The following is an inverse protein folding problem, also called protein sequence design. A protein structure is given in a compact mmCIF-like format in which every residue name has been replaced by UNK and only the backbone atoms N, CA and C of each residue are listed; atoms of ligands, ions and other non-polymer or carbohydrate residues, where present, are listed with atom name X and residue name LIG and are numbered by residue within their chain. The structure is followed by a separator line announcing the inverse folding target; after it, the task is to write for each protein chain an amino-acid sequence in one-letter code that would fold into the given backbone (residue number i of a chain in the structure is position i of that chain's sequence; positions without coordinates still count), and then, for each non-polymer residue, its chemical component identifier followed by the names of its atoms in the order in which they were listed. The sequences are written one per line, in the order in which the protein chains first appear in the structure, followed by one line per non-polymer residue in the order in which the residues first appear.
data_IF_660027088830
#
_entry.id   IF_660027088830
#
_cell.length_a   1.000
_cell.length_b   1.000
_cell.length_c   1.000
_cell.angle_alpha   90.00
_cell.angle_beta   90.00
_cell.angle_gamma   90.00
#
_symmetry.space_group_name_H-M   'P 1'
#
loop_
_entity.id
_entity.type
_entity.pdbx_description
1 polymer ?
#
# COMPACT_ATOMS: atom_id res chain seq x y z
N UNK A 1 5.15 16.45 -2.37
CA UNK A 1 4.79 15.27 -2.61
C UNK A 1 4.11 15.71 -3.76
N UNK A 2 3.55 16.24 -3.88
CA UNK A 2 2.60 16.14 -4.65
C UNK A 2 2.98 15.99 -6.43
N UNK A 3 3.92 17.60 -6.24
CA UNK A 3 4.11 18.31 -7.91
C UNK A 3 5.29 17.02 -8.37
N UNK A 4 6.04 16.04 -7.40
CA UNK A 4 6.73 14.98 -7.86
C UNK A 4 5.39 14.17 -8.27
N UNK A 5 4.69 13.37 -7.90
CA UNK A 5 3.27 12.50 -8.26
C UNK A 5 2.97 13.30 -9.26
N UNK A 6 3.12 14.42 -9.40
CA UNK A 6 2.00 15.05 -10.62
C UNK A 6 2.95 14.82 -11.68
N UNK A 7 3.92 14.81 -11.61
CA UNK A 7 5.37 15.16 -12.52
C UNK A 7 5.05 13.31 -12.89
N UNK A 8 5.41 12.66 -11.82
CA UNK A 8 5.42 11.38 -12.34
C UNK A 8 4.37 10.50 -12.82
N UNK A 9 3.35 11.06 -12.75
CA UNK A 9 1.71 10.52 -13.66
C UNK A 9 2.05 11.22 -14.94
N UNK A 10 2.30 12.17 -15.57
CA UNK A 10 2.50 12.92 -16.40
C UNK A 10 3.25 12.37 -17.12
N UNK A 11 4.74 12.10 -16.91
CA UNK A 11 5.52 11.06 -17.62
C UNK A 11 5.36 9.86 -17.90
N UNK A 12 4.92 8.94 -16.89
CA UNK A 12 4.22 7.91 -17.10
C UNK A 12 3.19 7.77 -18.03
N UNK A 13 2.04 8.46 -18.34
CA UNK A 13 1.39 8.13 -19.57
C UNK A 13 1.76 9.17 -20.85
N UNK A 14 2.67 9.84 -21.13
CA UNK A 14 3.59 10.27 -21.86
C UNK A 14 4.12 9.47 -22.59
N UNK A 15 4.71 8.54 -21.51
CA UNK A 15 6.13 7.68 -22.37
C UNK A 15 5.16 6.29 -23.06
N UNK A 16 3.60 6.08 -22.21
CA UNK A 16 3.50 4.74 -22.73
C UNK A 16 2.47 5.27 -23.93
N UNK A 17 1.91 6.88 -23.82
CA UNK A 17 1.64 7.03 -25.24
C UNK A 17 2.67 7.07 -26.44
N UNK A 18 3.92 7.32 -26.28
CA UNK A 18 4.75 7.40 -27.51
C UNK A 18 5.46 5.81 -27.80
N UNK A 19 4.71 4.92 -26.66
CA UNK A 19 5.28 3.57 -27.33
C UNK A 19 4.23 2.86 -28.00
N UNK A 20 3.18 3.61 -27.92
CA UNK A 20 1.40 2.65 -28.30
C UNK A 20 1.06 2.01 -27.42
N UNK A 21 1.39 2.15 -25.54
CA UNK A 21 0.89 1.15 -24.93
C UNK A 21 0.40 1.68 -23.50
N UNK A 22 0.15 1.20 -22.92
CA UNK A 22 -1.23 1.64 -21.93
C UNK A 22 0.40 1.78 -20.52
N UNK A 23 0.23 3.13 -19.49
CA UNK A 23 0.52 2.83 -18.36
C UNK A 23 -0.08 2.03 -17.62
N UNK A 24 1.30 1.27 -16.92
CA UNK A 24 1.63 0.31 -15.59
C UNK A 24 1.97 0.98 -14.30
N UNK A 25 0.99 1.22 -13.50
CA UNK A 25 1.50 1.51 -12.19
C UNK A 25 1.75 0.43 -11.00
N UNK A 26 2.49 0.64 -10.14
CA UNK A 26 3.36 0.15 -9.31
C UNK A 26 3.41 0.58 -7.87
N UNK A 27 2.80 -0.06 -6.55
CA UNK A 27 3.38 0.33 -5.52
C UNK A 27 4.28 -0.34 -4.25
N UNK A 28 4.48 -1.63 -5.07
CA UNK A 28 4.92 -2.60 -4.50
C UNK A 28 5.40 -3.52 -5.53
N UNK A 29 6.71 -4.39 -5.13
CA UNK A 29 7.06 -5.49 -5.70
C UNK A 29 7.95 -6.14 -5.18
N UNK A 30 8.50 -7.63 -5.11
CA UNK A 30 8.99 -8.81 -4.78
C UNK A 30 10.34 -7.85 -4.20
N UNK A 31 11.22 -6.61 -4.92
CA UNK A 31 12.13 -6.19 -4.64
C UNK A 31 12.21 -5.27 -4.07
N UNK A 32 11.19 -4.65 -3.56
CA UNK A 32 11.03 -3.47 -2.33
C UNK A 32 10.39 -3.70 -1.47
N UNK A 33 10.75 -2.91 0.20
CA UNK A 33 10.16 -2.93 0.99
C UNK A 33 8.24 -2.46 0.91
N UNK A 34 7.71 -3.08 1.17
CA UNK A 34 5.94 -3.18 1.22
C UNK A 34 6.18 -1.69 2.04
N UNK A 35 4.87 -1.05 0.66
CA UNK A 35 4.70 0.17 0.86
C UNK A 35 3.97 0.50 2.02
N UNK A 36 3.50 0.16 3.00
CA UNK A 36 2.66 0.27 4.21
C UNK A 36 3.84 0.68 5.06
N UNK A 37 4.94 -0.27 5.21
CA UNK A 37 6.50 0.28 6.01
C UNK A 37 6.76 1.72 5.32
N UNK A 38 6.89 1.33 4.05
CA UNK A 38 7.73 2.67 3.61
C UNK A 38 7.00 4.34 4.06
N UNK A 39 6.16 4.68 3.89
CA UNK A 39 4.99 5.34 4.37
C UNK A 39 4.90 5.77 5.67
N UNK A 40 5.25 4.74 6.81
CA UNK A 40 4.73 4.63 8.20
C UNK A 40 6.95 5.33 8.51
N UNK A 41 7.33 5.06 7.77
CA UNK A 41 9.10 5.17 8.23
C UNK A 41 9.34 7.22 7.81
N UNK A 42 10.34 7.42 8.72
CA UNK A 42 10.43 8.94 8.42
C UNK A 42 10.58 9.01 7.00
N UNK A 43 9.96 10.42 6.65
CA UNK A 43 10.24 10.94 5.48
C UNK A 43 11.51 11.72 5.12
N UNK A 44 12.49 10.96 4.31
CA UNK A 44 13.23 11.81 3.76
C UNK A 44 13.15 12.08 1.88
N UNK A 45 14.88 12.82 1.39
CA UNK A 45 14.62 12.80 0.23
C UNK A 45 14.78 11.71 -0.22
N UNK A 46 14.24 11.42 -1.92
CA UNK A 46 14.01 10.42 -2.29
C UNK A 46 15.00 9.54 -2.63
N UNK A 47 16.50 10.26 -2.63
CA UNK A 47 17.58 10.19 -3.16
C UNK A 47 18.61 9.24 -1.61
N UNK A 48 17.60 9.41 -0.67
CA UNK A 48 18.23 8.43 0.65
C UNK A 48 17.53 7.44 1.46
N UNK A 49 16.18 7.60 0.62
CA UNK A 49 14.93 6.64 0.85
C UNK A 49 15.08 5.21 0.84
N UNK A 50 16.10 4.40 -0.51
CA UNK A 50 16.35 3.52 -0.62
C UNK A 50 17.79 3.22 0.89
N UNK A 51 18.76 4.20 0.94
CA UNK A 51 19.56 3.33 1.68
C UNK A 51 18.70 3.46 3.30
N UNK A 52 17.90 4.04 3.80
CA UNK A 52 16.70 4.41 5.02
C UNK A 52 16.05 3.20 5.09
N UNK A 53 15.48 2.44 4.32
CA UNK A 53 14.67 1.54 4.24
C UNK A 53 15.85 0.11 4.28
N UNK A 54 16.87 0.05 3.28
CA UNK A 54 18.16 -1.15 3.93
C UNK A 54 18.70 -1.19 5.31
N UNK A 55 18.98 0.51 6.12
CA UNK A 55 19.39 -0.05 6.92
C UNK A 55 18.62 -0.33 8.25
N UNK A 56 17.34 0.18 7.75
CA UNK A 56 15.87 0.05 8.87
C UNK A 56 15.89 -1.91 8.89
N UNK A 57 15.65 -2.55 7.25
CA UNK A 57 15.75 -4.24 7.35
C UNK A 57 17.04 -4.98 7.78
N UNK A 58 18.11 -4.27 7.95
CA UNK A 58 19.33 -4.69 8.18
C UNK A 58 19.65 -4.39 9.83
N UNK A 59 18.70 -3.84 10.34
CA UNK A 59 18.57 -3.72 11.89
C UNK A 59 17.27 -4.03 12.69
N UNK A 60 16.89 -5.05 11.94
CA UNK A 60 15.39 -5.85 12.52
C UNK A 60 14.56 -4.85 12.41
N UNK A 61 14.29 -3.85 12.00
CA UNK A 61 13.07 -2.73 12.09
C UNK A 61 13.11 -1.76 12.83
N UNK A 62 14.40 -2.29 13.40
CA UNK A 62 15.00 -1.05 15.07
C UNK A 62 15.66 -0.12 14.94
N UNK A 63 16.19 0.48 13.81
CA UNK A 63 17.06 2.09 13.43
C UNK A 63 15.99 2.90 13.03
N UNK A 64 15.03 3.40 13.00
CA UNK A 64 14.01 3.89 12.96
C UNK A 64 12.87 3.73 13.32
N UNK A 65 11.63 4.49 14.40
CA UNK A 65 10.38 4.03 14.25
C UNK A 65 9.49 3.53 13.18
N UNK A 66 8.79 2.86 13.04
CA UNK A 66 7.65 2.57 12.40
C UNK A 66 6.38 3.47 13.24
N UNK A 67 5.53 4.26 12.31
CA UNK A 67 3.98 4.55 12.45
C UNK A 67 3.24 3.74 12.05
N UNK A 68 3.00 2.75 12.31
CA UNK A 68 2.22 2.06 11.54
C UNK A 68 0.97 2.06 11.42
N UNK A 69 0.20 3.26 12.11
CA UNK A 69 -0.75 3.70 11.75
C UNK A 69 -0.98 4.72 10.75
N UNK A 70 0.10 5.54 10.27
CA UNK A 70 0.27 6.30 9.46
C UNK A 70 0.27 5.90 8.27
N UNK A 71 1.19 5.32 8.16
CA UNK A 71 1.86 3.18 6.95
C UNK A 71 0.78 3.23 6.38
N UNK A 72 -0.40 2.80 7.21
CA UNK A 72 -1.69 1.99 6.85
C UNK A 72 -2.47 3.08 6.15
N UNK A 73 -2.49 4.67 6.76
CA UNK A 73 -3.54 5.41 6.35
C UNK A 73 -3.34 5.92 5.12
N UNK A 74 -1.44 6.10 4.76
CA UNK A 74 -0.96 6.49 3.61
C UNK A 74 -1.39 5.36 2.34
N UNK A 75 -1.23 3.71 3.04
CA UNK A 75 -1.22 2.70 1.70
C UNK A 75 -2.33 2.83 1.43
N UNK A 76 -3.65 3.55 2.33
CA UNK A 76 -5.16 3.36 1.43
C UNK A 76 -5.38 4.35 0.62
N UNK A 77 -4.61 5.41 0.48
CA UNK A 77 -4.47 6.40 -0.03
C UNK A 77 -3.77 6.20 -1.43
N UNK A 78 -3.02 5.32 -1.05
CA UNK A 78 -1.88 4.83 -2.56
C UNK A 78 -2.86 4.15 -2.86
N UNK A 79 -3.88 3.18 -2.60
CA UNK A 79 -4.74 2.32 -3.27
C UNK A 79 -5.93 3.06 -4.34
N UNK A 80 -6.20 4.10 -3.71
CA UNK A 80 -7.54 4.87 -4.53
C UNK A 80 -6.80 5.58 -5.86
N UNK A 81 -5.25 5.72 -5.04
CA UNK A 81 -4.68 7.40 -5.97
C UNK A 81 -4.30 6.32 -7.22
N UNK A 82 -3.68 4.97 -7.11
CA UNK A 82 -3.47 4.23 -7.80
C UNK A 82 -4.38 3.44 -9.17
N UNK A 83 -5.39 3.35 -8.16
CA UNK A 83 -6.52 2.40 -9.09
C UNK A 83 -7.59 3.48 -9.76
N UNK A 84 -7.45 4.54 -9.69
CA UNK A 84 -8.15 5.72 -10.50
C UNK A 84 -7.22 5.77 -11.57
N UNK A 85 -5.91 5.78 -12.05
CA UNK A 85 -4.92 6.11 -13.01
C UNK A 85 -5.77 5.61 -14.26
N UNK A 86 -5.09 5.87 -15.33
CA UNK A 86 -5.41 5.19 -16.69
C UNK A 86 -4.42 3.96 -17.10
N UNK A 87 -4.69 3.04 -17.44
CA UNK A 87 -3.54 1.84 -17.61
C UNK A 87 -4.28 0.60 -17.09
N UNK A 88 -2.63 0.30 -16.66
CA UNK A 88 -3.02 -1.16 -15.64
C UNK A 88 -2.89 -0.42 -14.44
N UNK A 89 -3.22 -1.69 -13.05
CA UNK A 89 -2.50 -1.27 -11.75
C UNK A 89 -2.15 -2.99 -11.35
N UNK A 90 -0.75 -2.51 -11.41
CA UNK A 90 -0.55 -4.08 -9.94
C UNK A 90 -0.75 -4.00 -8.87
N UNK A 91 -1.25 -5.47 -8.60
CA UNK A 91 -1.68 -5.48 -6.79
C UNK A 91 -0.48 -6.78 -6.45
N UNK A 92 1.01 -6.18 -5.42
CA UNK A 92 1.80 -7.14 -5.01
C UNK A 92 1.05 -7.73 -3.86
N UNK A 93 1.46 -9.10 -4.18
CA UNK A 93 0.76 -9.80 -3.02
C UNK A 93 1.09 -9.31 -1.58
N UNK A 94 -0.11 -9.54 -0.92
CA UNK A 94 -0.22 -8.91 0.99
C UNK A 94 -0.40 -7.40 0.75
N UNK A 95 0.02 -6.69 -0.43
CA UNK A 95 -0.40 -5.10 0.03
C UNK A 95 -2.27 -5.15 0.20
N UNK A 96 -2.68 -6.06 -0.41
CA UNK A 96 -4.07 -5.79 -0.29
C UNK A 96 -4.84 -6.11 1.08
N UNK A 97 -3.83 -7.00 2.08
CA UNK A 97 -4.00 -7.16 3.42
C UNK A 97 -3.07 -6.03 4.78
N UNK A 98 -2.70 -4.98 3.41
CA UNK A 98 -1.71 -4.09 4.37
C UNK A 98 -0.88 -4.22 4.86
N UNK A 99 -0.18 -5.44 4.45
CA UNK A 99 1.08 -6.04 5.41
C UNK A 99 1.99 -5.08 5.13
N UNK A 100 2.72 -5.25 6.63
CA UNK A 100 4.16 -4.52 6.78
C UNK A 100 5.36 -5.58 6.36
N UNK A 101 6.21 -5.06 6.18
CA UNK A 101 7.60 -5.94 6.08
C UNK A 101 8.37 -6.87 7.42
N UNK A 102 8.16 -7.44 6.95
CA UNK A 102 8.91 -8.34 8.19
C UNK A 102 10.67 -8.16 8.25
N UNK A 103 10.82 -7.41 8.88
CA UNK A 103 12.31 -6.80 8.77
C UNK A 103 13.11 -7.81 9.98
N UNK A 104 12.32 -8.59 10.97
CA UNK A 104 13.41 -9.13 12.13
C UNK A 104 13.23 -10.77 11.75
N UNK A 105 13.01 -11.50 10.38
CA UNK A 105 13.63 -12.53 9.95
C UNK A 105 15.02 -12.65 11.07
N UNK A 106 15.11 -14.32 11.46
CA UNK A 106 16.21 -14.85 11.81
C UNK A 106 17.39 -14.49 10.73
N UNK A 107 18.51 -14.47 11.21
CA UNK A 107 19.67 -14.66 10.41
C UNK A 107 19.61 -16.38 9.24
N UNK A 108 19.55 -17.02 10.79
CA UNK A 108 19.61 -18.39 10.17
C UNK A 108 17.85 -18.76 9.33
N UNK A 109 17.47 -18.04 9.04
CA UNK A 109 15.91 -18.59 8.30
C UNK A 109 16.06 -17.19 6.77
N UNK A 110 16.93 -16.83 6.94
CA UNK A 110 16.69 -15.39 5.78
C UNK A 110 17.50 -16.68 4.29
N UNK A 111 16.50 -16.49 3.26
CA UNK A 111 16.75 -17.26 2.02
C UNK A 111 17.15 -16.47 0.70
N UNK A 112 16.91 -15.01 0.78
CA UNK A 112 17.56 -14.53 -0.42
C UNK A 112 19.31 -14.34 -0.03
N UNK A 113 19.61 -14.57 -1.41
CA UNK A 113 20.87 -14.52 -1.78
C UNK A 113 22.06 -13.29 -1.50
N UNK A 114 21.12 -12.31 -1.69
CA UNK A 114 21.88 -11.36 -1.07
C UNK A 114 21.88 -10.48 0.66
N UNK A 115 21.20 -11.46 1.05
CA UNK A 115 21.53 -11.90 2.51
C UNK A 115 22.84 -12.62 3.00
N UNK A 116 23.14 -13.61 1.97
CA UNK A 116 24.18 -14.71 2.43
C UNK A 116 25.56 -14.37 1.80
N UNK A 117 25.91 -13.32 1.03
CA UNK A 117 26.90 -13.10 0.38
C UNK A 117 27.68 -12.06 1.29
N UNK A 118 27.39 -11.81 2.46
CA UNK A 118 28.05 -10.94 2.70
C UNK A 118 28.06 -11.11 4.45
N UNK A 119 28.55 -12.35 4.53
CA UNK A 119 28.44 -13.27 5.85
C UNK A 119 29.70 -13.18 6.82
N UNK A 120 30.31 -11.76 6.93
CA UNK A 120 30.93 -11.12 7.79
C UNK A 120 30.94 -9.50 7.90
N UNK A 121 29.92 -8.81 7.08
CA UNK A 121 29.49 -7.44 7.30
C UNK A 121 28.54 -7.46 6.22
N UNK A 122 27.44 -8.11 6.62
CA UNK A 122 25.63 -7.59 5.39
C UNK A 122 25.95 -6.27 5.27
N UNK A 123 25.71 -5.77 4.31
CA UNK A 123 25.23 -4.86 3.92
C UNK A 123 23.80 -4.64 3.28
N UNK A 124 23.12 -5.92 3.58
CA UNK A 124 21.42 -5.96 3.03
C UNK A 124 21.43 -7.31 4.22
N UNK A 125 19.96 -7.32 4.29
CA UNK A 125 19.37 -8.60 4.80
C UNK A 125 18.95 -9.39 4.08
N UNK A 126 18.71 -8.29 2.70
CA UNK A 126 17.95 -9.01 1.69
C UNK A 126 16.69 -8.40 1.20
N UNK A 127 15.23 -9.14 0.58
CA UNK A 127 14.56 -9.07 0.60
C UNK A 127 13.09 -10.09 0.88
N UNK A 128 13.67 -11.34 1.92
CA UNK A 128 12.94 -11.75 2.49
C UNK A 128 11.24 -11.25 2.84
N UNK A 129 11.69 -9.90 3.60
CA UNK A 129 10.67 -9.44 4.34
C UNK A 129 9.36 -9.26 3.81
N UNK A 130 9.51 -9.15 2.43
CA UNK A 130 8.25 -8.83 1.55
C UNK A 130 7.43 -10.16 1.05
N UNK A 131 8.23 -11.31 1.03
CA UNK A 131 7.80 -12.53 0.30
C UNK A 131 7.54 -13.54 1.24
N UNK A 132 7.43 -13.12 2.90
CA UNK A 132 6.48 -14.42 3.64
C UNK A 132 5.71 -14.10 3.05
N UNK A 133 5.24 -15.94 3.58
CA UNK A 133 3.66 -16.40 2.86
C UNK A 133 2.79 -15.67 3.83
N UNK A 134 1.66 -15.33 3.12
CA UNK A 134 0.39 -14.64 2.84
C UNK A 134 -0.39 -15.41 4.01
N UNK A 135 -1.11 -14.50 5.33
CA UNK A 135 -1.82 -15.65 6.33
C UNK A 135 -3.21 -15.33 5.51
N UNK A 136 -3.56 -16.83 5.47
CA UNK A 136 -5.41 -16.67 4.96
C UNK A 136 -6.65 -17.06 6.35
N UNK A 137 -5.60 -17.63 7.27
CA UNK A 137 -6.78 -18.41 8.58
C UNK A 137 -5.75 -17.71 9.97
N UNK A 138 -6.66 -16.93 10.55
CA UNK A 138 -6.10 -16.54 11.69
C UNK A 138 -6.02 -17.51 13.13
N UNK A 139 -6.80 -19.01 12.64
CA UNK A 139 -6.75 -20.10 13.59
C UNK A 139 -5.84 -20.82 13.15
N UNK A 140 -5.03 -20.70 11.87
CA UNK A 140 -4.21 -21.46 11.94
C UNK A 140 -2.27 -20.81 12.12
N UNK A 141 -2.52 -20.00 13.18
CA UNK A 141 -1.75 -19.23 13.65
C UNK A 141 -0.59 -20.43 13.96
N UNK A 142 1.15 -20.33 14.03
CA UNK A 142 1.84 -20.69 14.41
C UNK A 142 2.05 -21.06 15.87
N UNK A 143 2.29 -22.00 16.39
CA UNK A 143 2.80 -22.10 18.03
C UNK A 143 4.36 -21.29 18.10
N UNK A 144 3.64 -20.86 19.13
CA UNK A 144 5.22 -20.46 19.69
C UNK A 144 5.19 -21.13 21.20
N UNK A 145 6.72 -21.25 21.01
CA UNK A 145 7.82 -22.31 22.03
C UNK A 145 7.55 -20.93 23.13
N UNK A 146 7.77 -19.63 23.28
CA UNK A 146 7.64 -18.84 24.13
C UNK A 146 6.37 -17.65 23.82
N UNK A 147 5.69 -16.90 24.60
CA UNK A 147 4.90 -16.06 24.23
C UNK A 147 5.83 -14.46 23.53
N UNK A 148 6.24 -14.37 24.14
CA UNK A 148 7.46 -13.63 23.71
C UNK A 148 8.10 -13.77 22.22
N UNK A 149 8.00 -14.71 21.83
CA UNK A 149 8.61 -14.97 20.80
C UNK A 149 7.81 -14.41 19.19
N UNK A 150 8.44 -13.94 18.36
CA UNK A 150 8.06 -13.79 17.30
C UNK A 150 7.60 -14.45 16.39
N UNK A 151 8.02 -15.33 16.18
CA UNK A 151 7.78 -16.75 15.18
C UNK A 151 7.48 -17.63 15.87
N UNK A 152 6.47 -18.77 15.16
CA UNK A 152 6.52 -19.72 15.77
C UNK A 152 6.65 -21.07 14.75
N UNK A 153 6.24 -22.09 15.19
CA UNK A 153 6.07 -23.46 14.39
C UNK A 153 5.15 -23.97 14.13
N UNK A 154 4.92 -25.03 13.65
CA UNK A 154 3.47 -25.75 13.00
C UNK A 154 2.48 -25.09 12.72
N UNK A 155 2.17 -24.17 12.13
CA UNK A 155 1.45 -23.73 11.77
C UNK A 155 1.44 -22.55 10.42
N UNK A 156 0.86 -22.26 9.72
CA UNK A 156 0.77 -21.56 8.24
C UNK A 156 0.33 -20.32 7.78
N UNK A 157 -1.09 -19.76 9.09
CA UNK A 157 -2.06 -19.01 8.75
C UNK A 157 -2.65 -19.64 7.73
N UNK A 158 -2.89 -21.02 7.15
CA UNK A 158 -3.84 -21.37 6.02
C UNK A 158 -2.74 -21.55 4.96
N UNK A 159 -1.58 -21.03 4.59
CA UNK A 159 -0.89 -21.11 3.39
C UNK A 159 -0.50 -22.57 3.19
N UNK A 160 0.01 -23.27 3.53
CA UNK A 160 -0.19 -24.80 3.30
C UNK A 160 -0.91 -25.81 4.69
N UNK A 161 -1.26 -27.27 4.24
CA UNK A 161 -2.15 -27.64 5.12
C UNK A 161 -0.71 -28.05 6.29
N UNK A 162 -1.58 -28.27 7.85
CA UNK A 162 -0.60 -28.51 8.39
C UNK A 162 0.21 -29.92 8.56
N UNK A 163 -0.53 -30.59 8.43
CA UNK A 163 -0.53 -32.42 8.09
C UNK A 163 -0.38 -32.73 6.39
N UNK A 164 0.51 -33.71 5.58
CA UNK A 164 0.10 -34.03 4.65
C UNK A 164 -0.44 -35.09 4.51
N UNK A 165 -0.88 -35.86 3.29
CA UNK A 165 -2.16 -36.89 3.41
C UNK A 165 -1.79 -38.07 3.86
N UNK A 166 -0.56 -38.48 4.32
CA UNK A 166 -0.52 -39.33 5.17
C UNK A 166 -0.48 -38.96 6.65
N UNK A 167 -1.16 -37.88 6.87
CA UNK A 167 -1.32 -37.64 8.28
C UNK A 167 0.10 -37.27 8.72
N UNK A 168 1.27 -37.10 8.85
CA UNK A 168 2.69 -36.71 8.67
C UNK A 168 2.47 -35.12 8.86
N UNK A 169 3.40 -34.01 9.93
CA UNK A 169 3.40 -33.09 10.15
C UNK A 169 3.71 -32.47 8.59
N UNK A 170 3.37 -31.67 8.15
CA UNK A 170 3.78 -30.67 6.78
C UNK A 170 5.29 -29.60 6.79
N UNK A 171 5.85 -29.37 5.84
CA UNK A 171 6.97 -28.90 6.06
C UNK A 171 6.56 -27.47 6.45
N UNK A 172 7.28 -26.81 7.46
CA UNK A 172 7.05 -25.40 7.50
C UNK A 172 7.12 -24.27 6.11
N UNK A 173 6.19 -23.34 6.29
CA UNK A 173 6.73 -22.50 5.51
C UNK A 173 8.02 -21.83 4.92
N UNK A 174 8.74 -21.51 3.68
CA UNK A 174 10.18 -21.68 3.40
C UNK A 174 10.48 -20.06 4.10
N UNK A 175 9.86 -19.13 4.31
CA UNK A 175 9.95 -18.23 5.13
C UNK A 175 8.91 -18.31 6.75
N UNK A 176 9.58 -17.99 7.41
CA UNK A 176 8.85 -17.75 9.41
C UNK A 176 7.24 -16.68 9.15
N UNK A 177 6.74 -16.94 9.51
CA UNK A 177 5.77 -15.80 9.86
C UNK A 177 5.30 -14.98 11.17
N UNK A 178 5.14 -13.80 10.72
CA UNK A 178 5.10 -13.54 11.90
C UNK A 178 4.15 -13.44 13.13
N UNK A 179 3.94 -13.70 14.28
CA UNK A 179 2.56 -13.61 14.76
C UNK A 179 1.61 -12.72 14.67
N UNK A 180 2.14 -11.32 14.36
CA UNK A 180 0.93 -10.30 14.02
C UNK A 180 0.56 -10.63 12.44
N UNK A 181 0.86 -11.46 11.50
CA UNK A 181 -0.02 -11.71 10.76
C UNK A 181 -1.16 -12.35 11.11
N UNK A 182 -1.72 -13.00 12.37
CA UNK A 182 -2.73 -13.25 12.76
C UNK A 182 -3.90 -12.20 12.06
N UNK A 183 -3.81 -11.20 13.14
CA UNK A 183 -4.43 -9.58 12.43
C UNK A 183 -4.47 -9.10 11.50
N UNK A 184 -3.89 -9.79 10.22
CA UNK A 184 -4.28 -9.69 8.61
C UNK A 184 -4.88 -10.71 7.78
N UNK A 185 -4.98 -11.47 8.69
CA UNK A 185 -5.39 -12.93 7.48
C UNK A 185 -6.58 -12.33 6.92
N UNK A 186 -6.82 -13.39 6.22
CA UNK A 186 -7.70 -13.15 4.49
C UNK A 186 -9.14 -13.03 5.51
N UNK A 187 -9.41 -14.00 6.63
CA UNK A 187 -10.57 -14.39 7.41
C UNK A 187 -11.21 -13.47 8.65
N UNK A 188 -9.88 -12.52 8.76
CA UNK A 188 -9.66 -11.29 9.61
C UNK A 188 -10.59 -10.15 8.94
N UNK A 189 -9.64 -10.11 8.20
CA UNK A 189 -10.06 -8.93 6.55
C UNK A 189 -11.25 -8.85 6.60
N UNK A 190 -11.65 -10.03 5.84
CA UNK A 190 -12.25 -10.36 5.15
C UNK A 190 -13.88 -9.82 5.66
N UNK A 191 -13.71 -10.33 7.24
CA UNK A 191 -14.89 -10.13 7.90
C UNK A 191 -15.11 -8.39 8.39
N UNK A 192 -14.11 -7.76 8.73
CA UNK A 192 -14.15 -6.15 8.78
C UNK A 192 -14.41 -5.40 7.65
N UNK A 193 -15.49 -4.81 7.53
CA UNK A 193 -15.47 -3.60 6.07
C UNK A 193 -14.98 -3.02 6.30
N UNK A 194 -13.73 -2.46 7.13
CA UNK A 194 -13.44 -1.51 6.63
C UNK A 194 -11.68 -1.53 6.65
N UNK A 195 -11.34 -2.78 6.52
CA UNK A 195 -10.27 -3.79 6.40
C UNK A 195 -9.92 -2.91 5.00
N UNK A 196 -7.89 -3.06 4.85
CA UNK A 196 -7.47 -2.61 3.90
C UNK A 196 -7.76 -4.17 2.37
N UNK A 197 -8.56 -5.34 2.91
CA UNK A 197 -8.68 -6.20 1.74
C UNK A 197 -10.27 -5.63 1.17
N UNK A 198 -10.80 -5.18 2.04
CA UNK A 198 -12.18 -4.92 2.07
C UNK A 198 -12.19 -3.13 0.52
N UNK A 199 -11.14 -2.74 0.80
CA UNK A 199 -10.84 -1.55 0.49
C UNK A 199 -10.42 -1.75 -1.09
N UNK A 200 -9.57 -2.91 -1.03
CA UNK A 200 -9.15 -3.23 -2.53
C UNK A 200 -10.27 -3.59 -3.09
N UNK A 201 -11.32 -5.02 -2.70
CA UNK A 201 -12.31 -5.43 -3.36
C UNK A 201 -13.52 -4.04 -4.17
N UNK A 202 -13.48 -3.39 -2.94
CA UNK A 202 -14.44 -2.16 -3.52
C UNK A 202 -13.60 -1.03 -4.53
N UNK A 203 -12.76 -0.72 -4.21
CA UNK A 203 -11.77 0.24 -5.43
C UNK A 203 -11.62 -0.72 -6.63
N UNK A 204 -11.53 -1.92 -6.80
CA UNK A 204 -11.38 -3.00 -8.04
C UNK A 204 -12.55 -3.18 -8.38
N UNK A 205 -13.79 -3.19 -7.69
CA UNK A 205 -15.02 -3.46 -8.07
C UNK A 205 -15.41 -2.11 -8.95
N UNK A 206 -15.22 -0.99 -8.26
CA UNK A 206 -15.53 0.35 -8.98
C UNK A 206 -14.57 0.69 -9.93
N UNK A 207 -13.64 0.62 -9.92
CA UNK A 207 -12.96 0.41 -11.21
C UNK A 207 -13.19 -0.23 -12.45
N UNK A 208 -13.26 -1.50 -11.99
CA UNK A 208 -14.19 -1.93 -13.23
C UNK A 208 -15.78 -1.79 -13.73
N UNK A 209 -16.47 -0.81 -12.87
CA UNK A 209 -17.79 -0.27 -13.51
C UNK A 209 -17.11 1.01 -14.28
N UNK A 210 -16.27 1.79 -13.59
CA UNK A 210 -15.78 2.97 -14.15
C UNK A 210 -14.90 3.10 -15.59
N UNK A 211 -14.04 1.90 -15.40
CA UNK A 211 -13.48 2.49 -16.76
C UNK A 211 -13.99 2.50 -18.31
N UNK A 212 -13.24 2.82 -18.94
CA UNK A 212 -13.66 2.69 -20.14
C UNK A 212 -12.84 2.86 -21.46
N UNK A 213 -12.69 2.80 -22.44
CA UNK A 213 -11.70 2.66 -23.87
C UNK A 213 -11.02 4.05 -23.50
N UNK A 214 -11.39 4.96 -23.48
CA UNK A 214 -11.02 6.14 -23.39
C UNK A 214 -9.78 6.12 -21.67
N UNK A 215 -8.42 6.41 -22.40
CA UNK A 215 -7.76 6.56 -21.21
C UNK A 215 -7.16 7.79 -20.04
N UNK A 216 -8.00 8.95 -21.02
CA UNK A 216 -7.61 10.26 -20.77
C UNK A 216 -8.09 10.81 -19.30
N UNK A 217 -6.95 11.52 -18.90
CA UNK A 217 -6.58 12.12 -17.51
C UNK A 217 -6.96 13.55 -17.89
N UNK A 218 -7.50 14.45 -17.11
CA UNK A 218 -7.63 15.82 -17.05
C UNK A 218 -7.49 16.36 -15.70
N UNK A 219 -6.32 17.06 -15.63
CA UNK A 219 -6.25 17.53 -14.11
C UNK A 219 -7.21 18.64 -13.52
N UNK A 220 -8.04 18.68 -12.68
CA UNK A 220 -8.39 19.85 -11.99
C UNK A 220 -8.20 21.29 -11.67
N UNK A 221 -8.54 21.81 -12.19
CA UNK A 221 -8.43 23.27 -11.19
C UNK A 221 -7.69 23.67 -9.98
N UNK A 222 -6.35 24.07 -10.07
CA UNK A 222 -5.51 24.90 -8.64
C UNK A 222 -6.19 25.47 -8.24
N UNK A 223 -6.79 26.04 -7.34
CA UNK A 223 -6.84 27.90 -6.76
C UNK A 223 -5.43 28.06 -5.89
N UNK A 224 -4.76 28.70 -6.86
CA UNK A 224 -3.36 29.64 -6.10
C UNK A 224 -3.39 30.72 -5.49
N UNK A 225 -4.89 31.44 -5.82
CA UNK A 225 -5.22 32.87 -5.66
C UNK A 225 -5.36 32.81 -3.85
N UNK A 226 -6.16 31.98 -3.64
CA UNK A 226 -6.86 32.21 -2.01
C UNK A 226 -6.50 31.28 -0.94
N UNK A 227 -5.30 30.43 -1.00
CA UNK A 227 -4.71 29.65 0.36
C UNK A 227 -5.76 29.16 0.99
N UNK A 228 -7.46 29.11 0.20
CA UNK A 228 -8.50 28.17 1.32
C UNK A 228 -9.16 27.71 -0.08
N UNK A 229 -9.56 26.67 0.48
CA UNK A 229 -10.37 25.64 -0.36
C UNK A 229 -11.65 26.36 -0.10
N UNK A 230 -11.50 27.15 -1.05
CA UNK A 230 -13.36 27.39 -1.69
C UNK A 230 -13.63 26.22 -2.72
N UNK A 231 -14.49 25.34 -2.26
CA UNK A 231 -14.90 24.24 -3.08
C UNK A 231 -15.76 24.84 -4.75
N UNK A 232 -15.86 25.56 -4.78
CA UNK A 232 -16.01 26.04 -5.96
C UNK A 232 -15.37 25.71 -7.50
N UNK A 233 -13.99 26.05 -7.34
CA UNK A 233 -13.12 26.62 -8.52
C UNK A 233 -11.37 25.79 -8.29
N UNK A 234 -11.08 24.76 -7.01
CA UNK A 234 -10.02 24.62 -7.17
C UNK A 234 -8.86 23.85 -6.02
N UNK A 235 -8.20 23.57 -6.18
CA UNK A 235 -7.35 22.38 -5.19
C UNK A 235 -6.00 23.50 -4.37
N UNK A 236 -5.78 23.74 -3.30
CA UNK A 236 -4.52 23.83 -2.67
C UNK A 236 -3.75 23.54 -3.18
N UNK A 237 -2.18 23.78 -2.90
CA UNK A 237 -1.15 23.14 -3.84
C UNK A 237 -0.33 21.97 -3.02
N UNK A 238 -0.97 21.43 -2.17
CA UNK A 238 -1.05 19.95 -1.65
C UNK A 238 -2.12 19.03 -2.00
N UNK A 239 -3.07 19.26 -2.71
CA UNK A 239 -4.73 18.60 -3.54
C UNK A 239 -4.00 18.20 -4.95
N UNK A 240 -3.75 16.43 -5.00
CA UNK A 240 -4.05 16.21 -6.51
C UNK A 240 -5.56 15.55 -6.84
N UNK A 241 -5.45 16.10 -7.95
CA UNK A 241 -7.25 15.97 -8.54
C UNK A 241 -6.94 16.11 -10.39
N UNK A 242 -7.63 14.67 -10.21
CA UNK A 242 -7.69 14.36 -11.69
C UNK A 242 -9.31 14.64 -11.96
N UNK A 243 -9.50 14.65 -13.31
CA UNK A 243 -10.99 13.81 -13.69
C UNK A 243 -10.91 12.63 -14.88
N UNK A 244 -11.63 11.07 -14.94
CA UNK A 244 -11.20 10.34 -15.83
C UNK A 244 -13.09 10.68 -16.83
N UNK A 245 -12.99 10.03 -17.70
CA UNK A 245 -13.54 10.34 -19.56
C UNK A 245 -15.06 9.74 -18.68
N UNK A 246 -15.12 8.88 -17.69
CA UNK A 246 -16.74 9.14 -17.66
C UNK A 246 -16.96 10.26 -16.51
N UNK A 247 -16.64 10.87 -16.57
CA UNK A 247 -17.00 12.19 -15.55
C UNK A 247 -16.67 12.19 -13.93
N UNK A 248 -15.91 10.89 -13.79
CA UNK A 248 -15.71 10.49 -12.45
C UNK A 248 -14.60 11.22 -12.09
N UNK A 249 -14.09 11.65 -10.73
CA UNK A 249 -12.45 12.19 -10.94
C UNK A 249 -12.08 11.51 -8.87
N UNK A 250 -10.73 11.49 -8.88
CA UNK A 250 -9.65 11.08 -7.79
C UNK A 250 -9.22 12.31 -7.53
N UNK A 251 -9.58 12.75 -6.21
CA UNK A 251 -8.80 13.70 -5.50
C UNK A 251 -8.31 13.20 -4.33
N UNK A 252 -7.33 13.73 -3.80
CA UNK A 252 -6.57 13.16 -2.76
C UNK A 252 -5.34 14.19 -2.09
N UNK A 253 -6.15 14.64 -0.78
CA UNK A 253 -5.37 15.66 -0.32
C UNK A 253 -4.33 15.18 0.75
N UNK A 254 -2.81 15.89 0.63
CA UNK A 254 -1.14 15.59 1.39
C UNK A 254 -1.07 16.69 2.46
N UNK A 255 -1.78 17.65 2.41
CA UNK A 255 -1.93 19.00 3.21
C UNK A 255 -2.97 18.97 4.76
N UNK A 256 -2.23 19.38 5.60
CA UNK A 256 -2.62 19.58 7.09
C UNK A 256 -4.06 20.17 6.89
N UNK A 257 -4.13 20.58 5.95
CA UNK A 257 -5.90 21.68 6.02
C UNK A 257 -6.88 20.44 5.42
N UNK A 258 -8.14 20.46 5.94
CA UNK A 258 -8.99 19.77 5.41
C UNK A 258 -9.06 20.16 3.86
N UNK A 259 -9.37 19.34 2.40
CA UNK A 259 -9.88 19.89 1.18
C UNK A 259 -11.39 19.82 0.88
N UNK A 260 -11.90 21.08 -0.10
CA UNK A 260 -13.04 20.87 -0.22
C UNK A 260 -13.32 19.81 -1.07
N UNK A 261 -14.46 19.05 -1.39
CA UNK A 261 -14.88 17.96 -2.67
C UNK A 261 -15.80 18.97 -3.97
N UNK A 262 -15.27 18.44 -4.99
CA UNK A 262 -16.05 18.91 -5.87
C UNK A 262 -17.45 18.68 -5.90
N UNK A 263 -18.42 19.21 -6.61
CA UNK A 263 -19.84 18.90 -6.55
C UNK A 263 -20.18 17.56 -7.03
N UNK A 264 -20.56 16.48 -6.57
CA UNK A 264 -21.09 15.45 -6.65
C UNK A 264 -21.44 14.26 -5.88
N UNK A 265 -21.52 12.68 -6.20
CA UNK A 265 -21.78 11.73 -5.25
C UNK A 265 -20.33 10.89 -4.99
N UNK A 266 -19.93 10.80 -3.53
CA UNK A 266 -19.03 10.07 -3.00
C UNK A 266 -19.11 9.19 -3.75
N UNK A 267 -18.23 8.24 -4.38
CA UNK A 267 -17.88 6.70 -4.57
C UNK A 267 -17.32 6.04 -3.24
N UNK A 268 -16.06 6.13 -3.10
CA UNK A 268 -15.03 5.69 -2.52
C UNK A 268 -14.23 6.83 -1.51
N UNK A 269 -13.87 6.13 -0.26
CA UNK A 269 -13.04 7.37 0.66
C UNK A 269 -11.79 5.88 1.14
N UNK A 270 -10.42 6.54 0.94
CA UNK A 270 -9.53 5.61 1.79
C UNK A 270 -9.91 6.05 3.29
N UNK A 271 -10.57 6.98 3.75
CA UNK A 271 -10.95 7.33 5.47
C UNK A 271 -12.00 7.95 5.46
N UNK A 272 -12.29 8.05 6.85
CA UNK A 272 -13.74 9.33 6.88
C UNK A 272 -13.46 10.32 6.43
N UNK A 273 -14.50 11.07 5.86
CA UNK A 273 -14.96 12.74 5.68
C UNK A 273 -14.52 13.20 7.41
N UNK A 274 -14.38 15.08 7.50
CA UNK A 274 -14.92 15.31 8.39
C UNK A 274 -16.27 15.60 8.74
N UNK A 275 -16.83 15.98 10.01
CA UNK A 275 -18.10 16.04 9.91
C UNK A 275 -18.57 17.29 8.93
N UNK A 276 -17.88 18.10 8.65
CA UNK A 276 -18.07 18.80 7.29
C UNK A 276 -18.47 18.37 6.27
N UNK A 277 -17.71 17.14 6.03
CA UNK A 277 -17.49 16.44 4.96
C UNK A 277 -16.13 16.91 3.84
N UNK A 278 -15.62 17.51 4.38
CA UNK A 278 -14.49 17.64 3.69
C UNK A 278 -13.41 16.51 3.64
N UNK A 279 -12.43 16.72 2.80
CA UNK A 279 -11.30 15.32 2.65
C UNK A 279 -9.99 15.96 3.37
N UNK A 280 -10.17 14.85 4.89
CA UNK A 280 -8.57 15.52 5.64
C UNK A 280 -7.22 15.12 4.82
N UNK A 281 -6.30 15.37 5.52
CA UNK A 281 -5.01 15.21 5.31
C UNK A 281 -4.59 13.59 5.55
N UNK A 282 -4.07 13.43 4.35
CA UNK A 282 -3.72 11.70 4.24
C UNK A 282 -5.14 11.13 3.44
N UNK A 283 -5.84 11.15 2.67
CA UNK A 283 -7.07 10.41 2.77
C UNK A 283 -7.47 11.18 0.72
N UNK A 284 -7.83 9.87 0.53
CA UNK A 284 -8.54 10.53 -0.90
C UNK A 284 -9.95 9.44 -1.16
N UNK A 285 -10.66 10.63 -1.85
CA UNK A 285 -11.65 10.15 -2.39
C UNK A 285 -12.13 9.90 -3.95
N UNK A 286 -12.92 9.13 -4.04
CA UNK A 286 -13.42 8.98 -5.61
C UNK A 286 -15.03 9.50 -5.62
N UNK A 287 -14.55 10.58 -7.01
CA UNK A 287 -16.55 11.51 -6.96
C UNK A 287 -16.93 11.68 -7.89
N UNK A 288 -18.51 10.63 -8.35
CA UNK A 288 -19.09 11.04 -9.36
C UNK A 288 -19.41 12.36 -9.57
N UNK A 289 -18.46 13.56 -10.82
CA UNK A 289 -19.48 14.80 -10.84
C UNK A 289 -20.29 14.59 -11.74
N UNK A 290 -20.95 15.93 -11.17
CA UNK A 290 -22.17 16.69 -11.70
C UNK A 290 -22.07 17.14 -12.67
#
# INVERSE_FOLDING_TARGET
IRDAMHQAIEEGIASAERSGSSATWVMSNHDVVRHATRYGLPQVPTSEYHQLTKDWVLRDGTTYPLDKELGTKRARVAVLMEMALPGSAYVYQGEELGLFEVADIPWDRVEDPSGHRTSQAASTKGRDGCRVPLPWNSADAPNLADPSDEFGTDGSFGFSPATRADGTPAAEPHLPQPKWYKDFAVDVESADPDSMLNLYRRALALRHELQTTDLSLAWLPEDRSSGKPDGANGFTGSTIAYKRANGWASITNFGADPAALPAGKVLLTSGSLTEDGLLPQDTSAWIQLR
#
